data_IF_538646698129
#
_entry.id   IF_538646698129
#
_cell.length_a   1.000
_cell.length_b   1.000
_cell.length_c   1.000
_cell.angle_alpha   90.00
_cell.angle_beta   90.00
_cell.angle_gamma   90.00
#
_symmetry.space_group_name_H-M   'P 1'
#
loop_
_entity.id
_entity.type
_entity.pdbx_description
1 polymer ?
#
# COMPACT_ATOMS: atom_id res chain seq x y z
N UNK A 1 7.76 2.23 26.96
CA UNK A 1 7.20 1.46 25.29
C UNK A 1 6.91 2.98 24.77
N UNK A 2 8.21 3.15 24.08
CA UNK A 2 8.73 4.61 23.34
C UNK A 2 7.37 5.29 22.57
N UNK A 3 6.45 6.39 22.31
CA UNK A 3 5.32 7.10 21.71
C UNK A 3 5.95 7.41 20.73
N UNK A 4 7.13 7.16 19.87
CA UNK A 4 7.36 7.37 18.94
C UNK A 4 7.11 6.08 17.49
N UNK A 5 7.17 4.96 18.38
CA UNK A 5 6.83 3.68 17.25
C UNK A 5 5.62 3.70 17.06
N UNK A 6 4.48 4.36 18.05
CA UNK A 6 3.24 4.59 17.28
C UNK A 6 2.78 5.84 16.30
N UNK A 7 3.82 6.79 16.02
CA UNK A 7 3.85 7.75 14.86
C UNK A 7 3.95 6.95 13.45
N UNK A 8 5.05 5.87 13.26
CA UNK A 8 5.31 5.31 12.54
C UNK A 8 4.48 4.25 11.92
N UNK A 9 3.49 3.71 12.06
CA UNK A 9 2.57 2.72 12.06
C UNK A 9 1.84 3.46 10.96
N UNK A 10 1.42 4.52 10.55
CA UNK A 10 0.24 4.85 9.84
C UNK A 10 1.12 5.11 8.58
N UNK A 11 2.80 5.68 9.13
CA UNK A 11 3.31 5.70 7.56
C UNK A 11 3.53 3.94 6.59
N UNK A 12 3.62 3.17 7.43
CA UNK A 12 3.93 1.49 7.17
C UNK A 12 3.15 1.25 6.23
N UNK A 13 1.78 1.59 7.18
CA UNK A 13 0.59 0.79 6.13
C UNK A 13 0.49 1.98 4.92
N UNK A 14 0.68 2.96 4.97
CA UNK A 14 0.47 3.55 3.69
C UNK A 14 1.88 2.88 2.62
N UNK A 15 2.96 2.35 3.03
CA UNK A 15 4.05 1.96 2.51
C UNK A 15 3.74 0.63 2.12
N UNK A 16 2.79 -0.08 2.98
CA UNK A 16 2.49 -1.82 2.36
C UNK A 16 1.15 -1.85 1.29
N UNK A 17 0.10 -0.67 1.64
CA UNK A 17 -0.35 -0.13 0.41
C UNK A 17 -0.18 0.11 -1.27
N UNK A 18 1.62 0.63 -0.98
CA UNK A 18 2.28 1.12 -2.23
C UNK A 18 2.43 -0.07 -2.92
N UNK A 19 3.09 -1.27 -2.12
CA UNK A 19 3.73 -2.32 -2.63
C UNK A 19 2.21 -2.91 -3.39
N UNK A 20 1.22 -2.97 -3.12
CA UNK A 20 0.54 -3.92 -3.58
C UNK A 20 -0.17 -3.12 -5.31
N UNK A 21 0.12 -1.79 -4.99
CA UNK A 21 -0.25 -1.03 -6.29
C UNK A 21 0.87 -0.91 -7.21
N UNK A 22 2.15 -0.93 -7.10
CA UNK A 22 2.84 -0.83 -7.79
C UNK A 22 3.25 -2.02 -8.29
N UNK A 23 3.06 -3.20 -7.70
CA UNK A 23 2.96 -4.62 -7.65
C UNK A 23 2.20 -4.58 -8.86
N UNK A 24 1.08 -4.38 -8.93
CA UNK A 24 0.21 -4.00 -10.17
C UNK A 24 0.26 -3.95 -11.37
N UNK A 25 0.70 -2.44 -11.14
CA UNK A 25 0.85 -2.22 -12.20
C UNK A 25 2.40 -2.47 -13.38
N UNK A 26 3.23 -3.04 -12.24
CA UNK A 26 4.58 -3.82 -12.44
C UNK A 26 4.15 -5.15 -13.52
N UNK A 27 3.04 -5.91 -12.82
CA UNK A 27 2.70 -6.91 -13.97
C UNK A 27 1.50 -6.46 -15.32
N UNK A 28 1.80 -5.10 -15.74
CA UNK A 28 0.60 -4.65 -16.07
C UNK A 28 -0.82 -4.55 -16.36
N UNK A 29 -1.10 -4.91 -14.94
CA UNK A 29 -2.84 -4.77 -14.69
C UNK A 29 -3.03 -3.43 -14.38
N UNK A 30 -4.41 -3.18 -14.13
CA UNK A 30 -4.84 -2.04 -13.36
C UNK A 30 -4.99 -1.95 -11.93
N UNK A 31 -4.87 -1.13 -11.15
CA UNK A 31 -5.30 -0.54 -9.79
C UNK A 31 -6.28 -0.22 -9.98
N UNK A 32 -7.33 -0.33 -9.11
CA UNK A 32 -8.44 0.33 -8.61
C UNK A 32 -7.98 1.21 -7.37
N UNK A 33 -7.56 2.01 -7.24
CA UNK A 33 -7.54 2.81 -5.72
C UNK A 33 -8.41 2.52 -4.81
N UNK A 34 -10.01 2.86 -5.03
CA UNK A 34 -10.88 3.04 -4.21
C UNK A 34 -11.14 1.05 -3.71
N UNK A 35 -11.52 -0.02 -4.30
CA UNK A 35 -11.34 -0.75 -3.77
C UNK A 35 -10.27 -1.70 -3.43
N UNK A 36 -9.08 -1.05 -3.62
CA UNK A 36 -8.00 -1.76 -3.24
C UNK A 36 -7.53 -2.88 -4.03
N UNK A 37 -8.09 -3.12 -5.13
CA UNK A 37 -8.07 -4.44 -6.18
C UNK A 37 -6.68 -4.10 -7.41
N UNK A 38 -6.56 -4.80 -8.05
CA UNK A 38 -5.89 -5.21 -8.88
C UNK A 38 -6.94 -6.03 -9.87
N UNK A 39 -7.06 -5.31 -11.23
CA UNK A 39 -7.56 -6.47 -12.60
C UNK A 39 -6.22 -6.52 -13.37
N UNK A 40 -6.36 -7.63 -14.22
CA UNK A 40 -5.58 -7.93 -14.99
C UNK A 40 -6.59 -8.48 -16.31
#
# INVERSE_FOLDING_TARGET
MNKALLRLVPLLLALAACDAKDICLDQGGRYHETTKQCEK
#
